data_IF_235153732780
#
_entry.id   IF_235153732780
#
_cell.length_a   1.000
_cell.length_b   1.000
_cell.length_c   1.000
_cell.angle_alpha   90.00
_cell.angle_beta   90.00
_cell.angle_gamma   90.00
#
_symmetry.space_group_name_H-M   'P 1'
#
loop_
_entity.id
_entity.type
_entity.pdbx_description
1 polymer ?
#
# COMPACT_ATOMS: atom_id res chain seq x y z
N UNK A 1 -25.37 6.51 -19.75
CA UNK A 1 -27.08 6.28 -18.58
C UNK A 1 -26.37 6.28 -17.06
N UNK A 2 -27.04 7.20 -16.75
CA UNK A 2 -26.97 7.13 -15.07
C UNK A 2 -26.86 5.86 -14.49
N UNK A 3 -25.80 5.43 -13.42
CA UNK A 3 -25.85 4.17 -12.84
C UNK A 3 -26.68 4.86 -11.01
N UNK A 4 -27.23 5.67 -11.40
CA UNK A 4 -27.91 6.38 -9.96
C UNK A 4 -29.24 6.11 -10.36
N UNK A 5 -29.95 4.67 -11.42
CA UNK A 5 -30.99 4.75 -11.40
C UNK A 5 -31.85 3.63 -11.02
N UNK A 6 -30.79 2.51 -10.31
CA UNK A 6 -30.98 1.82 -9.46
C UNK A 6 -31.03 1.61 -7.94
N UNK A 7 -29.57 1.90 -7.48
CA UNK A 7 -29.42 2.32 -5.68
C UNK A 7 -29.80 3.71 -4.93
N UNK A 8 -30.33 3.21 -4.36
CA UNK A 8 -30.68 4.25 -3.10
C UNK A 8 -29.71 5.69 -2.19
N UNK A 9 -28.42 4.72 -2.40
CA UNK A 9 -27.45 5.48 -1.42
C UNK A 9 -26.12 5.12 -2.76
N UNK A 10 -25.65 6.38 -2.56
CA UNK A 10 -24.25 6.68 -3.24
C UNK A 10 -23.21 7.05 -2.25
N UNK A 11 -21.92 6.74 -2.21
CA UNK A 11 -21.07 7.75 -1.52
C UNK A 11 -19.75 7.66 -2.38
N UNK A 12 -19.21 8.66 -2.44
CA UNK A 12 -17.72 8.52 -3.06
C UNK A 12 -16.40 9.35 -2.28
N UNK A 13 -15.17 9.11 -2.58
CA UNK A 13 -14.33 9.80 -2.15
C UNK A 13 -12.89 10.27 -3.39
N UNK A 14 -13.43 10.97 -3.21
CA UNK A 14 -12.75 11.99 -4.50
C UNK A 14 -10.92 11.44 -4.31
N UNK A 15 -10.03 11.67 -5.39
CA UNK A 15 -8.84 11.42 -5.61
C UNK A 15 -7.92 12.59 -4.52
N UNK A 16 -8.16 13.52 -4.59
CA UNK A 16 -7.90 15.07 -3.29
C UNK A 16 -8.59 14.60 -2.13
N UNK A 17 -9.72 13.64 -2.08
CA UNK A 17 -9.71 13.92 -1.05
C UNK A 17 -9.27 12.60 -0.31
N UNK A 18 -9.16 11.48 -1.24
CA UNK A 18 -8.17 10.35 -0.33
C UNK A 18 -6.42 11.66 0.10
N UNK A 19 -6.16 12.06 -0.68
CA UNK A 19 -4.62 12.51 -0.87
C UNK A 19 -4.54 13.29 0.56
N UNK A 20 -5.38 14.24 1.01
CA UNK A 20 -5.68 14.94 1.95
C UNK A 20 -5.71 14.01 3.09
N UNK A 21 -6.45 13.04 3.43
CA UNK A 21 -6.63 12.12 4.46
C UNK A 21 -5.51 11.53 4.78
N UNK A 22 -4.54 10.82 3.70
CA UNK A 22 -3.80 10.64 3.81
C UNK A 22 -2.42 11.28 4.09
N UNK A 23 -1.92 12.48 3.93
CA UNK A 23 -1.34 13.39 3.85
C UNK A 23 -1.42 13.84 5.75
N UNK A 24 -2.54 13.70 6.07
CA UNK A 24 -3.19 14.24 7.72
C UNK A 24 -2.67 12.71 8.26
N UNK A 25 -3.30 11.98 8.04
CA UNK A 25 -3.29 10.48 8.55
C UNK A 25 -2.04 10.14 8.76
N UNK A 26 -0.86 10.48 8.07
CA UNK A 26 0.54 9.89 7.83
C UNK A 26 1.15 10.96 9.15
N UNK A 27 0.71 12.51 8.46
CA UNK A 27 1.86 13.35 10.01
C UNK A 27 1.09 13.12 10.79
N UNK A 28 -0.11 12.61 11.64
CA UNK A 28 -0.32 12.28 12.74
C UNK A 28 0.25 10.81 13.05
N UNK A 29 0.44 10.15 12.09
CA UNK A 29 0.66 9.01 12.24
C UNK A 29 2.36 8.05 11.57
N UNK A 30 3.26 8.80 11.57
CA UNK A 30 4.57 8.70 10.76
C UNK A 30 5.26 7.46 10.91
N UNK A 31 5.17 6.38 12.59
CA UNK A 31 5.38 5.18 12.54
C UNK A 31 4.52 4.24 11.30
N UNK A 32 3.50 4.62 11.18
CA UNK A 32 2.64 3.98 10.28
C UNK A 32 3.96 3.70 8.50
N UNK A 33 4.72 4.55 8.16
CA UNK A 33 5.46 4.68 7.27
C UNK A 33 6.74 4.47 7.41
N UNK A 34 7.00 3.56 8.53
CA UNK A 34 8.76 3.23 8.95
C UNK A 34 8.53 1.44 9.36
N UNK A 35 9.48 1.23 8.75
CA UNK A 35 9.30 -0.54 9.20
C UNK A 35 10.52 -1.09 9.28
N UNK A 36 11.13 -1.25 10.84
CA UNK A 36 12.31 -2.06 10.76
C UNK A 36 12.27 -3.36 11.19
N UNK A 37 13.54 -4.34 11.04
CA UNK A 37 13.95 -4.84 11.95
C UNK A 37 14.22 -4.80 13.19
N UNK A 38 14.45 -5.96 13.82
CA UNK A 38 14.72 -5.86 15.75
C UNK A 38 16.03 -4.60 15.97
N UNK A 39 17.02 -4.27 15.23
CA UNK A 39 18.33 -3.59 15.38
C UNK A 39 17.62 -1.93 15.33
N UNK A 40 16.35 -1.76 14.52
CA UNK A 40 16.14 -0.63 13.97
C UNK A 40 15.09 0.03 14.35
N UNK A 41 13.96 -1.18 15.10
CA UNK A 41 13.16 -1.26 15.35
C UNK A 41 12.95 -0.92 17.24
N UNK A 42 13.75 -0.06 17.32
CA UNK A 42 13.77 -0.25 18.75
C UNK A 42 13.04 0.29 19.54
N UNK A 43 11.96 1.61 19.01
CA UNK A 43 11.33 2.38 19.45
C UNK A 43 9.60 1.89 18.53
N UNK A 44 8.70 1.24 18.65
CA UNK A 44 7.82 1.48 18.26
C UNK A 44 6.86 2.14 18.11
N UNK A 45 6.84 3.23 18.87
CA UNK A 45 5.96 4.25 18.64
C UNK A 45 6.85 5.36 16.99
N UNK A 46 8.07 4.98 16.70
CA UNK A 46 8.80 5.70 15.60
C UNK A 46 9.28 4.60 14.52
N UNK A 47 8.97 3.51 14.63
CA UNK A 47 9.62 1.96 13.63
C UNK A 47 8.26 0.87 14.08
N UNK A 48 7.52 1.03 12.87
CA UNK A 48 7.04 -0.53 13.53
C UNK A 48 7.42 -1.64 13.28
N UNK A 49 7.64 -2.85 13.77
CA UNK A 49 8.60 -3.70 14.25
C UNK A 49 8.44 -4.53 13.05
N UNK A 50 8.82 -5.10 12.33
CA UNK A 50 9.05 -6.51 10.80
C UNK A 50 9.10 -7.55 12.07
N UNK A 51 8.09 -8.58 12.08
CA UNK A 51 8.45 -10.02 11.93
C UNK A 51 9.16 -10.51 10.79
N UNK A 52 10.55 -10.37 10.83
CA UNK A 52 11.04 -11.51 9.90
C UNK A 52 10.95 -12.84 9.74
N UNK A 53 10.43 -13.53 10.58
CA UNK A 53 9.76 -15.32 9.98
C UNK A 53 8.31 -14.81 8.77
N UNK A 54 7.71 -13.38 9.25
CA UNK A 54 6.68 -13.39 7.94
C UNK A 54 6.87 -13.15 6.84
N UNK A 55 8.23 -12.49 6.70
CA UNK A 55 8.97 -11.88 5.11
C UNK A 55 9.77 -13.21 4.54
N UNK A 56 9.38 -13.38 3.66
CA UNK A 56 10.30 -14.03 2.11
C UNK A 56 11.56 -14.17 2.53
N UNK A 57 11.81 -15.49 2.56
CA UNK A 57 13.37 -16.12 3.20
C UNK A 57 14.30 -15.68 2.99
N UNK A 58 14.19 -14.66 1.44
CA UNK A 58 15.57 -13.93 1.26
C UNK A 58 16.04 -12.65 1.82
N UNK A 59 15.01 -12.01 2.61
CA UNK A 59 15.34 -11.34 3.59
C UNK A 59 15.90 -11.99 5.23
N UNK A 60 15.77 -13.28 5.35
CA UNK A 60 16.50 -13.65 6.79
C UNK A 60 17.66 -12.91 6.50
N UNK A 61 17.91 -12.46 7.83
CA UNK A 61 19.05 -12.41 8.23
C UNK A 61 19.61 -10.79 8.27
N UNK A 62 18.87 -10.52 7.25
CA UNK A 62 18.77 -9.06 6.82
C UNK A 62 18.90 -7.80 7.72
N UNK A 63 19.31 -7.03 7.91
CA UNK A 63 18.87 -5.80 9.19
C UNK A 63 18.36 -4.18 8.25
N UNK A 64 16.99 -4.10 8.03
CA UNK A 64 16.89 -3.07 7.19
C UNK A 64 15.64 -2.56 8.10
N UNK A 65 15.49 -0.81 7.56
CA UNK A 65 14.54 -0.06 7.86
C UNK A 65 14.13 0.77 6.22
N UNK A 66 12.98 0.78 6.74
CA UNK A 66 12.15 0.77 5.34
C UNK A 66 11.55 1.81 5.52
N UNK A 67 11.28 3.41 4.90
CA UNK A 67 10.27 4.25 5.31
C UNK A 67 9.89 4.64 3.48
N UNK A 68 8.97 5.37 3.87
CA UNK A 68 8.44 5.86 2.74
C UNK A 68 7.53 6.99 3.03
N UNK A 69 7.46 8.06 1.97
CA UNK A 69 7.38 8.90 1.89
C UNK A 69 5.60 9.47 2.06
N UNK A 70 4.78 10.31 2.30
CA UNK A 70 3.49 9.97 2.01
C UNK A 70 2.85 9.81 0.56
N UNK A 71 2.22 8.65 0.54
CA UNK A 71 1.70 8.00 -0.41
C UNK A 71 0.92 8.98 -1.18
N UNK A 72 0.81 9.05 -2.58
CA UNK A 72 -0.43 10.03 -3.42
C UNK A 72 -0.93 8.94 -4.16
N UNK A 73 -2.34 8.95 -4.35
CA UNK A 73 -3.07 7.77 -5.63
C UNK A 73 -3.53 8.85 -6.58
N UNK A 74 -4.04 8.07 -7.55
CA UNK A 74 -3.91 8.50 -8.62
C UNK A 74 -5.41 7.31 -9.74
N UNK A 75 -6.08 8.14 -9.61
CA UNK A 75 -7.35 7.00 -10.22
C UNK A 75 -7.85 7.60 -11.43
N UNK A 76 -7.27 8.70 -11.67
CA UNK A 76 -7.38 9.07 -13.46
C UNK A 76 -7.03 8.24 -14.57
N UNK A 77 -7.78 8.13 -15.62
CA UNK A 77 -7.35 6.98 -16.48
C UNK A 77 -6.59 7.43 -17.32
N UNK A 78 -5.32 6.94 -17.96
CA UNK A 78 -4.21 7.78 -18.88
C UNK A 78 -4.70 9.05 -20.02
N UNK A 79 -5.13 10.75 -19.60
CA UNK A 79 -5.06 11.11 -20.76
C UNK A 79 -3.76 11.25 -21.38
N UNK A 80 -2.17 10.71 -20.94
CA UNK A 80 -1.55 10.33 -21.72
C UNK A 80 -0.27 10.11 -21.05
N UNK A 81 0.22 9.70 -22.00
CA UNK A 81 1.48 8.10 -21.58
C UNK A 81 2.74 8.79 -20.61
N UNK A 82 2.81 9.26 -20.12
CA UNK A 82 3.82 9.94 -18.81
C UNK A 82 3.48 9.40 -17.62
N UNK A 83 3.04 8.60 -16.94
CA UNK A 83 3.31 8.37 -15.90
C UNK A 83 3.55 6.63 -15.72
N UNK A 84 4.22 6.65 -14.61
CA UNK A 84 5.06 5.00 -14.55
C UNK A 84 4.25 3.85 -14.69
N UNK A 85 2.92 3.97 -14.24
CA UNK A 85 2.16 2.64 -13.96
C UNK A 85 0.51 3.77 -14.29
N UNK A 86 0.24 3.95 -15.39
CA UNK A 86 -1.33 4.34 -15.17
C UNK A 86 -2.58 3.25 -15.03
N UNK A 87 -3.05 3.72 -14.19
CA UNK A 87 -4.39 2.70 -13.65
C UNK A 87 -5.53 2.94 -15.05
N UNK A 88 -5.68 1.65 -15.03
CA UNK A 88 -7.09 0.72 -15.75
C UNK A 88 -8.47 1.21 -15.07
N UNK A 89 -9.38 0.32 -16.00
CA UNK A 89 -10.56 0.47 -15.49
C UNK A 89 -10.89 -0.09 -14.03
N UNK A 90 -11.28 0.49 -13.07
CA UNK A 90 -11.51 -0.40 -12.11
C UNK A 90 -10.57 -0.19 -11.06
N UNK A 91 -9.33 0.55 -11.33
CA UNK A 91 -7.58 0.27 -10.49
C UNK A 91 -7.15 1.86 -10.10
N UNK A 92 -6.29 1.87 -9.66
CA UNK A 92 -5.75 3.03 -8.93
C UNK A 92 -4.48 2.77 -8.74
N UNK A 93 -3.34 3.94 -8.73
CA UNK A 93 -2.14 4.21 -8.85
C UNK A 93 -1.43 4.53 -7.54
N UNK A 94 -0.58 3.82 -6.68
CA UNK A 94 -0.38 4.45 -5.81
C UNK A 94 1.02 4.86 -6.17
N UNK A 95 1.90 6.18 -5.47
CA UNK A 95 3.06 6.89 -5.91
C UNK A 95 3.50 6.95 -4.59
N UNK A 96 4.41 6.31 -4.33
CA UNK A 96 5.25 6.83 -3.25
C UNK A 96 7.03 6.55 -3.49
N UNK A 97 7.81 7.43 -2.61
CA UNK A 97 8.73 7.49 -2.46
C UNK A 97 9.43 6.16 -1.64
N UNK A 98 10.02 5.26 -1.67
CA UNK A 98 10.43 4.33 -0.65
C UNK A 98 12.15 4.28 0.01
N UNK A 99 12.74 5.04 0.87
CA UNK A 99 14.01 4.95 1.28
C UNK A 99 14.14 3.76 2.35
N UNK A 100 15.50 2.93 1.66
CA UNK A 100 15.46 1.28 2.50
C UNK A 100 17.06 1.56 2.94
N UNK A 101 17.24 1.48 4.48
CA UNK A 101 18.38 2.03 5.00
C UNK A 101 18.63 0.27 5.41
N UNK A 102 20.53 -0.37 4.65
CA UNK A 102 20.27 -1.70 5.18
C UNK A 102 21.82 -1.36 5.95
N UNK A 103 21.86 -2.81 6.87
CA UNK A 103 23.06 -2.09 7.67
C UNK A 103 23.97 -3.61 7.16
N UNK A 104 24.95 -3.27 6.09
CA UNK A 104 25.80 -4.28 6.14
C UNK A 104 27.18 -4.66 6.42
N UNK A 105 27.38 -5.40 6.82
CA UNK A 105 28.69 -6.00 7.68
C UNK A 105 29.37 -6.55 6.64
N UNK A 106 31.08 -6.35 6.58
CA UNK A 106 31.47 -6.65 5.77
C UNK A 106 32.15 -8.30 6.36
N UNK A 107 32.07 -9.60 5.90
CA UNK A 107 32.74 -11.18 6.49
C UNK A 107 34.47 -10.99 5.93
N UNK A 108 35.06 -10.49 7.05
CA UNK A 108 36.73 -10.84 6.69
C UNK A 108 37.45 -9.95 6.08
N UNK A 109 37.99 -8.57 6.68
CA UNK A 109 39.33 -9.00 7.61
C UNK A 109 39.76 -7.36 8.36
N UNK A 110 39.70 -8.22 9.97
CA UNK A 110 40.38 -7.45 10.61
C UNK A 110 41.54 -7.70 10.80
N UNK A 111 42.49 -7.37 10.53
CA UNK A 111 43.87 -7.24 11.12
C UNK A 111 44.53 -6.28 11.72
N UNK A 112 43.38 -5.00 11.45
CA UNK A 112 43.81 -3.21 11.67
C UNK A 112 42.21 -3.09 12.03
N UNK A 113 42.17 -3.16 13.12
CA UNK A 113 41.55 -2.18 14.06
C UNK A 113 40.43 -1.30 13.95
N UNK A 114 40.05 -1.14 12.43
CA UNK A 114 38.46 -0.16 12.35
C UNK A 114 37.76 -0.82 10.88
N UNK A 115 36.73 -1.83 11.06
CA UNK A 115 35.93 -2.14 10.36
C UNK A 115 34.50 -2.33 10.61
N UNK A 116 33.52 -1.27 10.63
CA UNK A 116 32.48 -1.29 11.57
C UNK A 116 31.23 -1.09 10.62
N UNK A 117 29.86 -2.09 11.01
CA UNK A 117 28.82 -2.23 9.97
C UNK A 117 28.78 -0.79 9.41
N UNK A 118 28.36 -0.63 8.21
CA UNK A 118 28.08 0.21 7.42
C UNK A 118 26.54 0.34 7.32
N UNK A 119 26.00 1.83 6.83
CA UNK A 119 24.43 1.69 6.30
C UNK A 119 24.80 1.85 5.27
N UNK A 120 24.08 1.13 4.31
CA UNK A 120 23.75 1.39 2.71
C UNK A 120 21.75 2.42 2.84
N UNK A 121 22.27 3.53 2.33
CA UNK A 121 20.76 4.31 2.17
C UNK A 121 20.47 3.69 0.20
N UNK A 122 19.06 3.42 0.11
CA UNK A 122 18.55 3.38 -1.37
C UNK A 122 17.15 3.75 -1.30
N UNK A 123 17.18 4.90 -2.29
CA UNK A 123 16.07 6.14 -2.35
C UNK A 123 15.59 5.23 -3.62
N UNK A 124 13.75 5.17 -3.52
CA UNK A 124 13.67 4.65 -5.12
C UNK A 124 12.07 4.94 -5.14
N UNK A 125 11.80 5.58 -6.10
CA UNK A 125 10.77 6.06 -6.71
C UNK A 125 9.77 4.80 -7.20
N UNK A 126 8.48 4.28 -6.30
CA UNK A 126 7.62 3.56 -6.57
C UNK A 126 6.47 3.67 -7.14
N UNK A 127 5.48 2.72 -7.77
CA UNK A 127 4.56 3.19 -8.37
C UNK A 127 4.12 1.65 -8.34
N UNK A 128 2.57 1.75 -7.89
CA UNK A 128 1.99 0.43 -7.54
C UNK A 128 0.49 0.47 -8.18
N UNK A 129 0.18 -0.46 -8.72
CA UNK A 129 -1.07 -0.56 -9.43
C UNK A 129 -1.56 -1.49 -8.42
N UNK A 130 -3.34 -0.82 -8.38
CA UNK A 130 -3.98 -1.28 -7.09
C UNK A 130 -5.41 -1.48 -7.51
N UNK A 131 -5.96 -2.27 -7.07
CA UNK A 131 -7.35 -2.77 -7.46
C UNK A 131 -8.28 -3.04 -6.22
N UNK A 132 -9.48 -2.18 -5.84
CA UNK A 132 -10.14 -2.69 -4.75
C UNK A 132 -10.93 -4.03 -4.97
N UNK A 133 -10.70 -4.91 -3.54
CA UNK A 133 -11.33 -6.00 -3.36
C UNK A 133 -12.25 -6.29 -2.24
N UNK A 134 -13.21 -7.00 -2.45
CA UNK A 134 -14.44 -7.13 -2.09
C UNK A 134 -14.74 -8.54 -1.29
N UNK A 135 -14.60 -8.96 -0.13
CA UNK A 135 -14.71 -10.36 0.22
C UNK A 135 -16.24 -10.43 1.29
N UNK A 136 -17.30 -11.09 0.03
CA UNK A 136 -18.80 -11.48 1.34
C UNK A 136 -18.42 -12.25 2.03
N UNK A 137 -18.58 -12.44 3.15
CA UNK A 137 -18.58 -13.52 4.18
C UNK A 137 -20.20 -14.10 4.00
N UNK A 138 -21.08 -13.56 4.51
CA UNK A 138 -22.65 -13.53 4.23
C UNK A 138 -23.54 -12.46 3.81
N UNK A 139 -24.55 -12.80 3.50
CA UNK A 139 -25.36 -11.66 2.67
C UNK A 139 -24.98 -10.93 3.33
N UNK A 140 -25.12 -9.46 2.72
CA UNK A 140 -24.76 -8.02 3.31
C UNK A 140 -23.46 -7.70 4.54
N UNK A 141 -22.72 -8.60 4.86
CA UNK A 141 -21.40 -8.62 5.37
C UNK A 141 -20.48 -9.40 4.71
N UNK A 142 -19.13 -8.75 5.13
CA UNK A 142 -17.91 -8.87 4.69
C UNK A 142 -16.44 -8.18 4.82
N UNK A 143 -15.56 -8.08 4.04
CA UNK A 143 -14.39 -7.15 4.32
C UNK A 143 -14.66 -6.70 2.70
N UNK A 144 -13.74 -5.28 2.92
CA UNK A 144 -13.28 -4.15 2.04
C UNK A 144 -12.22 -4.18 1.59
N UNK A 145 -10.63 -4.65 0.99
CA UNK A 145 -9.39 -4.48 0.63
C UNK A 145 -9.09 -3.87 -0.48
N UNK A 146 -8.04 -4.23 -0.10
CA UNK A 146 -6.87 -3.94 -1.66
C UNK A 146 -6.05 -4.77 -2.41
N UNK A 147 -6.00 -5.19 -3.48
CA UNK A 147 -5.73 -6.24 -4.10
C UNK A 147 -4.45 -5.71 -4.74
N UNK A 148 -2.83 -5.97 -5.00
CA UNK A 148 -2.02 -5.98 -5.98
C UNK A 148 -1.97 -5.94 -7.07
N UNK A 149 -1.63 -5.27 -8.10
CA UNK A 149 -1.35 -5.86 -9.71
C UNK A 149 -0.52 -6.08 -9.75
N UNK A 150 0.23 -4.75 -9.92
CA UNK A 150 1.48 -4.67 -10.52
C UNK A 150 2.31 -3.70 -9.77
N UNK A 151 3.77 -3.28 -9.51
CA UNK A 151 4.63 -3.06 -8.60
C UNK A 151 5.69 -2.25 -10.25
N UNK A 152 6.39 -1.31 -10.17
CA UNK A 152 7.10 -0.78 -10.90
C UNK A 152 7.97 -0.01 -10.36
N UNK A 153 9.37 0.10 -10.29
CA UNK A 153 10.49 0.73 -9.95
C UNK A 153 11.88 1.73 -10.74
N UNK A 154 11.33 2.96 -10.93
CA UNK A 154 12.44 3.44 -11.81
C UNK A 154 13.73 3.71 -11.39
N UNK A 155 14.72 4.12 -12.73
CA UNK A 155 16.10 4.40 -12.18
C UNK A 155 17.12 3.17 -12.01
N UNK A 156 16.61 2.00 -11.59
CA UNK A 156 17.40 0.78 -11.03
C UNK A 156 18.28 0.36 -12.09
N UNK A 157 19.96 0.38 -12.28
CA UNK A 157 20.79 -0.80 -13.21
C UNK A 157 21.49 -1.71 -12.71
N UNK A 158 21.12 -2.98 -12.92
CA UNK A 158 21.04 -3.53 -14.15
C UNK A 158 19.47 -3.66 -13.77
N UNK A 159 18.94 -4.44 -15.34
CA UNK A 159 17.40 -4.97 -15.42
C UNK A 159 17.24 -5.84 -14.82
N UNK A 160 18.15 -6.75 -14.08
CA UNK A 160 18.04 -7.49 -12.90
C UNK A 160 18.13 -7.28 -11.72
N UNK A 161 18.77 -6.24 -11.63
CA UNK A 161 18.69 -5.45 -10.16
C UNK A 161 17.04 -5.63 -9.66
N UNK A 162 16.15 -4.54 -10.86
CA UNK A 162 15.56 -4.01 -10.55
C UNK A 162 14.05 -4.65 -10.52
N UNK A 163 14.68 -6.05 -11.36
CA UNK A 163 13.21 -7.43 -11.39
C UNK A 163 13.26 -7.65 -9.98
N UNK A 164 14.64 -8.00 -9.30
CA UNK A 164 14.84 -8.40 -7.63
C UNK A 164 13.74 -7.19 -6.47
N UNK A 165 14.42 -6.16 -7.32
CA UNK A 165 13.80 -5.21 -6.32
C UNK A 165 11.75 -4.88 -6.88
N UNK A 166 11.97 -5.03 -7.42
CA UNK A 166 10.69 -4.99 -7.58
C UNK A 166 9.27 -6.16 -7.03
N UNK A 167 10.15 -7.75 -7.56
CA UNK A 167 9.61 -8.88 -6.37
C UNK A 167 10.03 -8.35 -4.63
N UNK A 168 10.82 -7.87 -4.40
CA UNK A 168 11.03 -8.01 -2.92
C UNK A 168 9.71 -6.75 -2.76
N UNK A 169 9.53 -5.74 -3.31
CA UNK A 169 8.42 -4.52 -3.17
C UNK A 169 7.42 -5.33 -2.76
N UNK A 170 7.21 -6.21 -3.98
CA UNK A 170 5.81 -6.90 -4.31
C UNK A 170 5.76 -7.83 -3.07
N UNK A 171 6.36 -8.84 -2.85
CA UNK A 171 6.23 -9.46 -1.52
C UNK A 171 5.93 -8.76 -0.33
N UNK A 172 6.42 -7.73 -0.21
CA UNK A 172 6.15 -7.04 1.43
C UNK A 172 5.48 -5.97 0.87
N UNK A 173 4.97 -5.69 -0.01
CA UNK A 173 3.42 -4.54 -0.38
C UNK A 173 2.30 -5.72 -0.16
N UNK A 174 2.26 -6.48 -0.97
CA UNK A 174 1.31 -7.78 -0.86
C UNK A 174 1.02 -7.72 0.82
N UNK A 175 2.23 -8.68 1.91
CA UNK A 175 1.83 -8.88 2.64
C UNK A 175 1.31 -7.68 4.00
N UNK A 176 1.95 -6.84 3.71
CA UNK A 176 1.24 -5.10 4.36
C UNK A 176 -0.29 -5.05 4.01
N UNK A 177 -0.46 -4.78 2.43
CA UNK A 177 -1.52 -4.53 2.54
C UNK A 177 -2.88 -5.94 2.58
N UNK A 178 -2.18 -6.83 2.84
CA UNK A 178 -3.35 -8.05 3.33
C UNK A 178 -3.71 -7.76 4.77
N UNK A 179 -2.73 -6.93 5.46
CA UNK A 179 -3.46 -6.41 6.70
C UNK A 179 -4.39 -5.19 6.65
N UNK A 180 -4.73 -4.57 5.87
CA UNK A 180 -5.75 -3.50 5.17
C UNK A 180 -7.35 -3.88 5.09
N UNK A 181 -7.58 -4.54 6.24
CA UNK A 181 -9.04 -5.14 5.46
C UNK A 181 -10.19 -4.12 6.22
N UNK A 182 -11.06 -3.86 5.53
CA UNK A 182 -11.85 -2.69 6.13
C UNK A 182 -13.37 -3.68 6.41
N UNK A 183 -13.78 -3.85 7.44
CA UNK A 183 -15.00 -4.92 7.74
C UNK A 183 -16.18 -4.23 7.20
N UNK A 184 -17.07 -4.60 6.75
CA UNK A 184 -18.57 -3.87 6.68
C UNK A 184 -19.57 -5.04 7.25
N UNK A 185 -20.90 -4.36 7.43
CA UNK A 185 -22.06 -5.11 7.73
C UNK A 185 -23.22 -4.32 7.13
N UNK A 186 -24.61 -4.93 7.33
CA UNK A 186 -25.98 -4.50 7.11
C UNK A 186 -25.69 -3.58 8.63
N UNK A 187 -26.50 -2.19 8.58
CA UNK A 187 -26.37 -1.98 9.46
C UNK A 187 -27.96 -1.69 9.14
N UNK A 188 -28.89 -2.32 10.62
CA UNK A 188 -30.29 -2.05 11.10
C UNK A 188 -30.23 -0.94 12.01
N UNK A 189 -31.59 -0.01 12.11
CA UNK A 189 -31.74 1.05 12.96
C UNK A 189 -33.21 1.33 12.25
N UNK A 190 -34.10 1.04 13.28
CA UNK A 190 -35.48 1.15 13.69
C UNK A 190 -36.45 0.50 12.34
N UNK A 191 -36.50 -0.37 11.72
CA UNK A 191 -36.75 -0.99 10.40
C UNK A 191 -36.40 -0.80 9.38
N UNK A 192 -34.90 0.20 9.15
CA UNK A 192 -34.55 -0.05 8.15
C UNK A 192 -32.78 -0.48 8.14
N UNK A 193 -32.92 -1.42 6.78
CA UNK A 193 -31.48 -1.84 6.53
C UNK A 193 -30.83 -1.03 5.76
N UNK A 194 -29.04 -0.81 5.63
CA UNK A 194 -28.61 -0.10 4.74
C UNK A 194 -27.39 -1.24 4.25
N UNK A 195 -27.85 -1.65 3.09
CA UNK A 195 -27.16 -2.80 2.58
C UNK A 195 -26.18 -2.38 1.37
N UNK A 196 -24.81 -2.45 1.40
CA UNK A 196 -23.44 -2.30 0.04
C UNK A 196 -24.44 -3.41 -1.06
N UNK A 197 -25.04 -2.62 -1.96
CA UNK A 197 -24.88 -3.62 -3.09
C UNK A 197 -24.17 -3.85 -4.09
N UNK A 198 -22.77 -2.85 -4.26
CA UNK A 198 -21.87 -2.77 -5.72
C UNK A 198 -20.69 -1.75 -4.60
N UNK A 199 -19.59 -2.07 -4.86
CA UNK A 199 -18.21 -1.33 -5.36
C UNK A 199 -17.52 -2.16 -3.54
N UNK A 200 -16.17 -1.35 -3.60
CA UNK A 200 -15.94 -0.17 -4.11
C UNK A 200 -15.33 -0.29 -5.27
N UNK A 201 -16.01 0.64 -6.61
CA UNK A 201 -14.97 0.61 -7.72
C UNK A 201 -14.28 1.80 -8.07
N UNK A 202 -13.14 2.04 -8.77
CA UNK A 202 -12.20 2.89 -8.55
C UNK A 202 -12.78 3.83 -10.42
N UNK A 203 -13.28 4.56 -10.29
CA UNK A 203 -13.91 5.12 -11.40
C UNK A 203 -14.30 6.45 -11.52
N UNK A 204 -13.90 7.87 -12.56
CA UNK A 204 -14.17 9.00 -12.53
C UNK A 204 -13.53 10.05 -11.82
N UNK A 205 -12.14 9.56 -11.10
CA UNK A 205 -11.74 10.60 -10.11
C UNK A 205 -11.94 9.75 -8.31
N UNK A 206 -12.76 8.88 -8.42
CA UNK A 206 -13.24 8.24 -7.22
C UNK A 206 -13.37 7.04 -7.04
N UNK A 207 -13.48 6.86 -5.37
CA UNK A 207 -13.47 5.27 -5.29
C UNK A 207 -15.28 5.18 -4.76
N UNK A 208 -15.71 4.57 -5.54
CA UNK A 208 -17.28 4.96 -5.13
C UNK A 208 -18.13 3.51 -4.39
N UNK A 209 -19.19 3.47 -3.96
CA UNK A 209 -19.60 2.75 -3.06
C UNK A 209 -21.30 2.32 -3.48
N UNK A 210 -22.08 1.84 -3.92
CA UNK A 210 -23.25 1.93 -4.00
C UNK A 210 -24.26 0.67 -2.77
N UNK A 211 -24.94 1.61 -2.25
CA UNK A 211 -26.28 0.92 -1.64
C UNK A 211 -27.66 0.56 -2.07
N UNK A 212 -27.81 0.38 -1.06
CA UNK A 212 -29.52 0.18 -1.01
C UNK A 212 -30.09 0.17 0.68
N UNK A 213 -31.40 0.92 0.50
CA UNK A 213 -32.32 0.99 1.75
C UNK A 213 -33.61 0.34 1.66
N UNK A 214 -33.42 -0.54 2.72
CA UNK A 214 -34.86 -1.67 2.46
C UNK A 214 -35.56 -1.34 3.85
#
# INVERSE_FOLDING_TARGET
MSLTGAHHLFGGVSETGIDKFLDVFFTARPHLLAYGTSLFATNPNLVTPIDTSSLPGFLLGLQALIRFEIPKVDITPPDSSTELLPPGNDQFTVYTTVVIDFLCGTPKESRTGDRGAHLIELKLQVAVLCAPRVVNSAPGSGSIGISLVEVSVEGIQPVALEQIVECILTALLTWALGQVTIPFNVFTLDGVSLTLQQGPVAQDDQIEVFGDIT
#
